data_IF_318854138103
#
_entry.id   IF_318854138103
#
_cell.length_a   1.000
_cell.length_b   1.000
_cell.length_c   1.000
_cell.angle_alpha   90.00
_cell.angle_beta   90.00
_cell.angle_gamma   90.00
#
_symmetry.space_group_name_H-M   'P 1'
#
loop_
_entity.id
_entity.type
_entity.pdbx_description
1 polymer ?
#
# COMPACT_ATOMS: atom_id res chain seq x y z
N UNK A 1 22.83 20.25 23.72
CA UNK A 1 23.23 18.42 23.63
C UNK A 1 22.12 17.87 22.47
N UNK A 2 22.62 17.55 21.68
CA UNK A 2 21.47 16.53 20.29
C UNK A 2 21.70 15.13 20.58
N UNK A 3 20.38 14.48 19.76
CA UNK A 3 21.31 13.29 19.44
C UNK A 3 22.08 13.35 18.07
N UNK A 4 23.34 12.12 18.85
CA UNK A 4 24.16 12.77 17.59
C UNK A 4 25.59 13.12 18.08
N UNK A 5 25.45 14.15 19.40
CA UNK A 5 26.43 14.66 19.72
C UNK A 5 27.23 14.18 20.83
N UNK A 6 28.68 13.98 20.73
CA UNK A 6 29.51 13.40 21.55
C UNK A 6 29.07 13.91 23.01
N UNK A 7 29.15 12.31 23.52
CA UNK A 7 28.85 12.72 25.24
C UNK A 7 29.69 11.45 25.89
N UNK A 8 30.41 11.37 26.87
CA UNK A 8 30.67 11.06 28.14
C UNK A 8 30.10 9.93 29.01
N UNK A 9 29.10 10.35 29.34
CA UNK A 9 28.41 9.92 30.71
C UNK A 9 26.45 10.35 30.11
N UNK A 10 25.57 9.36 30.09
CA UNK A 10 24.28 9.10 29.93
C UNK A 10 23.86 10.37 30.45
N UNK A 11 24.24 11.04 31.33
CA UNK A 11 23.45 12.40 32.03
C UNK A 11 24.23 13.59 31.10
N UNK A 12 25.07 13.46 30.19
CA UNK A 12 25.41 14.49 29.19
C UNK A 12 24.30 14.80 27.64
N UNK A 13 23.34 13.79 28.24
CA UNK A 13 22.27 13.71 26.69
C UNK A 13 21.37 13.91 27.48
N UNK A 14 20.14 14.17 25.96
CA UNK A 14 18.52 14.66 26.61
C UNK A 14 18.34 13.74 27.24
N UNK A 15 16.72 13.75 28.00
CA UNK A 15 15.95 12.50 28.72
C UNK A 15 15.56 11.88 27.44
N UNK A 16 15.12 10.28 27.79
CA UNK A 16 15.15 9.08 27.28
C UNK A 16 16.35 8.84 26.11
N UNK A 17 17.35 9.30 26.47
CA UNK A 17 18.71 8.49 25.71
C UNK A 17 20.15 8.50 26.30
N UNK A 18 20.92 7.68 26.09
CA UNK A 18 22.07 7.27 26.54
C UNK A 18 22.77 7.49 25.68
N UNK A 19 24.71 7.28 26.38
CA UNK A 19 25.51 7.36 25.64
C UNK A 19 26.22 6.26 25.47
N UNK A 20 26.41 5.12 26.24
CA UNK A 20 26.84 3.51 26.49
C UNK A 20 27.22 3.65 25.05
N UNK A 21 28.55 3.22 25.05
CA UNK A 21 29.49 2.73 23.71
C UNK A 21 29.87 3.14 22.62
N UNK A 22 28.55 3.65 22.46
CA UNK A 22 29.11 5.03 20.80
C UNK A 22 29.33 5.83 20.70
N UNK A 23 29.84 6.53 21.91
CA UNK A 23 30.24 8.30 22.18
C UNK A 23 29.52 9.44 21.67
N UNK A 24 28.51 8.81 21.67
CA UNK A 24 27.52 9.74 21.19
C UNK A 24 26.37 9.64 21.84
N UNK A 25 25.61 10.48 21.89
CA UNK A 25 23.78 10.58 22.46
C UNK A 25 22.98 9.77 21.23
N UNK A 26 21.79 8.76 21.95
CA UNK A 26 21.13 8.10 21.29
C UNK A 26 19.73 8.21 22.09
N UNK A 27 19.01 7.37 21.47
CA UNK A 27 17.30 7.17 22.17
C UNK A 27 17.48 6.23 22.62
N UNK A 28 17.14 5.81 23.76
CA UNK A 28 16.41 4.60 24.27
C UNK A 28 15.72 3.91 23.92
N UNK A 29 15.33 2.47 24.13
CA UNK A 29 14.65 1.45 23.48
C UNK A 29 13.36 1.81 23.14
N UNK A 30 12.34 2.05 22.54
CA UNK A 30 11.14 2.67 22.14
C UNK A 30 11.15 4.32 22.19
N UNK A 31 11.99 4.48 21.93
CA UNK A 31 12.05 6.19 21.71
C UNK A 31 12.74 6.37 20.07
N UNK A 32 12.35 7.55 19.76
CA UNK A 32 13.09 7.74 18.50
C UNK A 32 13.35 9.44 18.56
N UNK A 33 14.88 9.49 17.67
CA UNK A 33 14.98 10.96 17.34
C UNK A 33 13.98 12.04 16.59
N UNK A 34 13.74 13.19 16.94
CA UNK A 34 12.79 14.25 16.25
C UNK A 34 13.92 14.47 15.15
N UNK A 35 13.36 15.32 14.38
CA UNK A 35 13.67 15.42 13.17
C UNK A 35 14.85 16.42 13.10
N UNK A 36 15.23 17.41 13.96
CA UNK A 36 16.06 18.52 14.48
C UNK A 36 16.95 17.61 15.62
N UNK A 37 16.74 16.71 15.77
CA UNK A 37 17.75 15.76 17.31
C UNK A 37 17.28 16.16 18.40
N UNK A 38 16.80 17.00 18.93
CA UNK A 38 15.97 18.04 20.05
C UNK A 38 15.64 17.13 21.07
N UNK A 39 14.93 15.83 20.60
CA UNK A 39 13.79 15.56 21.87
C UNK A 39 14.00 13.87 21.17
N UNK A 40 13.67 13.07 22.39
CA UNK A 40 13.14 11.52 22.11
C UNK A 40 12.62 11.65 22.21
N UNK A 41 11.09 10.50 21.29
CA UNK A 41 10.04 10.96 21.50
C UNK A 41 9.20 9.27 21.96
N UNK A 42 8.11 9.03 22.03
CA UNK A 42 7.49 7.76 22.01
C UNK A 42 7.74 7.02 20.90
N UNK A 43 8.31 5.97 20.95
CA UNK A 43 7.63 5.04 19.49
C UNK A 43 7.12 3.78 19.81
N UNK A 44 6.07 2.98 18.82
CA UNK A 44 5.76 1.32 19.03
C UNK A 44 6.22 0.79 20.16
N UNK A 45 5.32 0.16 21.00
CA UNK A 45 6.28 -0.53 21.83
C UNK A 45 6.76 -0.01 23.84
N UNK A 46 7.18 1.01 23.15
CA UNK A 46 6.95 1.98 24.63
C UNK A 46 5.51 1.40 25.74
N UNK A 47 6.53 0.79 27.14
CA UNK A 47 5.25 0.92 27.82
C UNK A 47 4.53 2.09 28.43
N UNK A 48 3.06 1.52 28.68
CA UNK A 48 2.02 2.98 28.83
C UNK A 48 1.25 2.31 30.18
N UNK A 49 0.77 3.47 30.88
CA UNK A 49 -0.52 3.51 31.77
C UNK A 49 -2.07 3.75 30.65
N UNK A 50 -1.44 4.96 30.25
CA UNK A 50 -2.76 5.55 29.59
C UNK A 50 -2.10 6.53 28.62
N UNK A 51 -3.00 6.80 27.55
CA UNK A 51 -2.76 7.59 26.01
C UNK A 51 -1.47 9.06 26.13
N UNK A 52 -1.35 9.12 27.48
CA UNK A 52 -0.51 10.77 27.63
C UNK A 52 0.82 9.78 27.42
N UNK A 53 1.24 9.31 27.91
CA UNK A 53 2.86 8.80 27.77
C UNK A 53 2.78 8.49 26.03
N UNK A 54 2.25 7.92 25.40
CA UNK A 54 1.99 7.90 23.83
C UNK A 54 1.82 9.03 23.24
N UNK A 55 1.82 10.62 23.58
CA UNK A 55 0.72 11.61 23.44
C UNK A 55 2.08 12.15 22.20
N UNK A 56 3.32 11.87 22.24
CA UNK A 56 4.74 12.31 21.30
C UNK A 56 4.87 11.66 19.66
N UNK A 57 3.97 10.06 20.25
CA UNK A 57 3.79 9.31 18.70
C UNK A 57 2.74 9.12 18.31
N UNK A 58 2.65 9.95 17.36
CA UNK A 58 1.29 10.55 15.72
C UNK A 58 0.42 9.46 15.53
N UNK A 59 -0.55 9.61 15.92
CA UNK A 59 -2.09 9.04 15.96
C UNK A 59 -2.08 7.28 16.75
N UNK A 60 -1.21 6.95 17.84
CA UNK A 60 -1.15 6.01 19.13
C UNK A 60 -1.75 6.38 20.46
N UNK A 61 -2.23 5.25 20.42
CA UNK A 61 -2.70 5.68 21.60
C UNK A 61 -2.11 3.96 22.54
N UNK A 62 -2.19 4.27 24.00
CA UNK A 62 -2.15 3.16 25.25
C UNK A 62 -2.69 1.96 25.01
N UNK A 63 -2.37 0.87 24.43
CA UNK A 63 -3.14 -0.28 24.16
C UNK A 63 -2.25 -1.62 24.76
N UNK A 64 -3.34 -2.52 25.72
CA UNK A 64 -2.49 -3.86 26.39
C UNK A 64 -1.07 -3.59 26.92
N UNK A 65 -1.25 -2.19 26.94
CA UNK A 65 0.34 -1.29 28.30
C UNK A 65 0.95 -1.20 27.67
N UNK A 66 1.15 -0.92 26.07
CA UNK A 66 2.40 -0.27 25.29
C UNK A 66 1.89 0.43 24.33
N UNK A 67 2.45 1.75 23.54
CA UNK A 67 2.19 2.45 22.92
C UNK A 67 2.20 1.44 21.60
N UNK A 68 0.82 1.79 21.05
CA UNK A 68 0.20 1.09 19.64
C UNK A 68 -0.24 2.23 19.08
N UNK A 69 -0.66 1.76 17.54
CA UNK A 69 -1.17 2.45 16.43
C UNK A 69 -2.76 2.15 17.25
N UNK A 70 -3.42 3.59 16.90
CA UNK A 70 -5.40 3.56 16.50
C UNK A 70 -5.53 2.81 15.50
N UNK A 71 -6.91 2.32 15.61
CA UNK A 71 -7.35 1.61 15.09
C UNK A 71 -7.81 1.66 13.49
N UNK A 72 -7.28 2.71 13.04
CA UNK A 72 -7.59 3.15 11.70
C UNK A 72 -5.90 3.42 11.17
N UNK A 73 -4.86 3.01 12.11
CA UNK A 73 -3.48 3.87 11.62
C UNK A 73 -3.01 2.19 11.74
N UNK A 74 -1.90 2.48 10.77
CA UNK A 74 -1.03 1.45 11.30
C UNK A 74 0.24 1.64 11.38
N UNK A 75 1.65 1.15 11.64
CA UNK A 75 2.97 1.61 11.78
C UNK A 75 3.99 1.75 10.81
N UNK A 76 4.13 3.27 10.73
CA UNK A 76 4.86 3.58 9.86
C UNK A 76 6.42 2.84 9.74
N UNK A 77 6.64 1.95 8.80
CA UNK A 77 7.89 1.35 8.85
C UNK A 77 9.36 2.31 8.62
N UNK A 78 8.58 3.63 8.12
CA UNK A 78 10.77 4.22 8.23
C UNK A 78 10.34 5.02 9.36
N UNK A 79 9.25 5.26 10.49
CA UNK A 79 9.19 6.05 11.50
C UNK A 79 8.47 5.47 12.92
N UNK A 80 9.62 4.64 13.59
CA UNK A 80 8.50 4.34 14.66
C UNK A 80 8.15 4.95 15.32
N UNK A 81 7.72 6.00 15.53
CA UNK A 81 7.23 6.85 16.29
C UNK A 81 6.19 7.67 15.50
N UNK A 82 5.98 7.65 14.30
CA UNK A 82 4.36 7.61 13.44
C UNK A 82 3.50 6.17 13.08
N UNK A 83 2.46 6.64 13.17
CA UNK A 83 1.76 5.75 12.55
C UNK A 83 0.88 6.47 11.43
N UNK A 84 0.90 5.54 10.01
CA UNK A 84 -0.03 6.22 8.83
C UNK A 84 -1.40 5.94 8.49
N UNK A 85 -2.15 6.31 8.10
CA UNK A 85 -3.03 5.41 7.86
C UNK A 85 -3.65 4.16 6.67
N UNK A 86 -4.38 3.33 7.98
CA UNK A 86 -4.29 1.94 6.92
C UNK A 86 -5.07 2.07 5.97
N UNK A 87 -4.65 1.25 4.79
CA UNK A 87 -5.54 1.39 3.46
C UNK A 87 -6.99 1.18 3.61
N UNK A 88 -7.79 1.83 3.20
CA UNK A 88 -9.32 1.60 3.04
C UNK A 88 -9.98 1.28 1.31
N UNK A 89 -9.10 1.68 0.33
CA UNK A 89 -9.72 1.46 -1.03
C UNK A 89 -8.48 0.76 -1.47
N UNK A 90 -9.11 0.62 -2.84
CA UNK A 90 -7.66 -0.22 -3.75
C UNK A 90 -7.00 1.00 -4.02
N UNK A 91 -6.06 1.02 -4.31
CA UNK A 91 -4.30 2.10 -5.02
C UNK A 91 -4.72 3.26 -3.77
N UNK A 92 -5.03 2.77 -2.43
CA UNK A 92 -4.77 3.73 -1.16
C UNK A 92 -2.85 3.00 -0.86
N UNK A 93 -2.17 4.08 -0.35
CA UNK A 93 -0.82 3.85 0.22
C UNK A 93 -0.77 3.01 0.73
N UNK A 94 0.95 2.12 0.89
CA UNK A 94 0.85 1.04 2.09
C UNK A 94 2.71 0.76 1.76
N UNK A 95 2.82 0.33 2.69
CA UNK A 95 4.14 0.13 2.87
C UNK A 95 4.51 -1.96 3.03
N UNK A 96 3.85 -2.43 3.81
CA UNK A 96 3.74 -3.97 3.69
C UNK A 96 2.91 -4.33 2.80
N UNK A 97 3.87 -5.49 2.10
CA UNK A 97 2.88 -6.50 1.48
C UNK A 97 1.69 -6.86 2.01
N UNK A 98 1.55 -7.32 3.21
CA UNK A 98 0.39 -7.78 3.41
C UNK A 98 -0.79 -6.67 4.48
N UNK A 99 -0.54 -5.42 4.35
CA UNK A 99 -1.39 -4.13 4.58
C UNK A 99 -2.95 -4.34 4.00
N UNK A 100 -2.84 -5.06 2.81
CA UNK A 100 -3.78 -4.77 1.54
C UNK A 100 -4.39 -6.51 1.64
N UNK A 101 -3.69 -7.26 2.16
CA UNK A 101 -4.44 -8.54 2.12
C UNK A 101 -5.48 -8.61 3.29
N UNK A 102 -5.07 -7.78 4.10
CA UNK A 102 -6.37 -8.02 5.56
C UNK A 102 -7.47 -7.06 5.41
N UNK A 103 -7.47 -6.90 4.44
CA UNK A 103 -8.93 -5.68 3.57
C UNK A 103 -9.52 -6.45 2.42
N UNK A 104 -8.67 -6.86 1.67
CA UNK A 104 -9.24 -7.02 0.51
C UNK A 104 -8.61 -8.04 -0.14
N UNK A 105 -8.71 -8.70 0.55
CA UNK A 105 -8.32 -10.92 0.41
C UNK A 105 -6.80 -10.95 -0.66
N UNK A 106 -7.59 -10.74 -1.81
CA UNK A 106 -6.39 -11.41 -3.27
C UNK A 106 -5.67 -9.92 -3.48
N UNK A 107 -5.28 -9.34 -2.43
CA UNK A 107 -4.29 -8.20 -2.64
C UNK A 107 -3.30 -7.56 -2.03
N UNK A 108 -2.22 -7.14 -2.74
CA UNK A 108 -0.72 -6.85 -1.70
C UNK A 108 -0.67 -5.60 -2.26
N UNK A 109 0.79 -5.11 -1.55
CA UNK A 109 1.49 -3.89 -1.52
C UNK A 109 2.47 -4.01 -2.71
N UNK A 110 1.80 -2.97 -4.03
CA UNK A 110 2.37 -3.25 -5.36
C UNK A 110 2.55 -1.61 -5.41
N UNK A 111 3.89 -1.36 -5.87
CA UNK A 111 4.59 -0.17 -5.81
C UNK A 111 3.77 1.11 -5.42
N UNK A 112 3.81 0.72 -3.65
CA UNK A 112 3.45 1.42 -2.48
C UNK A 112 1.64 1.54 -2.81
N UNK A 113 0.84 0.91 -3.51
CA UNK A 113 -0.40 0.73 -3.90
C UNK A 113 -0.79 -0.38 -3.53
N UNK A 114 -1.78 -0.75 -2.72
CA UNK A 114 -3.07 -2.11 -2.45
C UNK A 114 -3.28 -2.37 -4.24
N UNK A 115 -3.07 -2.88 -4.28
CA UNK A 115 -3.53 -3.98 -5.69
C UNK A 115 -3.93 -4.98 -6.18
N UNK A 116 -4.52 -5.58 -6.52
CA UNK A 116 -5.01 -6.66 -6.86
C UNK A 116 -3.99 -7.79 -7.08
N UNK A 117 -3.63 -8.93 -7.07
CA UNK A 117 -2.55 -9.90 -7.16
C UNK A 117 -2.61 -10.02 -8.82
N UNK A 118 -1.82 -10.75 -9.45
CA UNK A 118 -2.13 -11.23 -10.62
C UNK A 118 -3.51 -12.14 -10.63
N UNK A 119 -4.20 -12.22 -11.79
CA UNK A 119 -5.10 -13.15 -12.11
C UNK A 119 -6.23 -12.96 -11.07
N UNK A 120 -6.44 -11.53 -10.20
CA UNK A 120 -7.59 -11.22 -9.45
C UNK A 120 -7.77 -9.57 -10.00
N UNK A 121 -9.26 -9.25 -9.67
CA UNK A 121 -9.50 -7.98 -10.09
C UNK A 121 -10.20 -7.49 -8.75
N UNK A 122 -10.62 -6.19 -8.55
CA UNK A 122 -11.25 -5.60 -7.03
C UNK A 122 -12.92 -5.77 -7.94
N UNK A 123 -13.66 -6.49 -7.30
CA UNK A 123 -15.06 -6.26 -7.40
C UNK A 123 -15.75 -5.31 -6.27
N UNK A 124 -16.59 -4.58 -6.89
CA UNK A 124 -17.25 -3.59 -5.49
C UNK A 124 -18.23 -3.63 -5.05
N UNK A 125 -18.94 -4.91 -5.65
CA UNK A 125 -20.09 -5.67 -4.59
C UNK A 125 -19.55 -6.47 -3.92
N UNK A 126 -18.48 -6.97 -3.67
CA UNK A 126 -17.35 -8.02 -2.66
C UNK A 126 -16.81 -7.25 -1.76
N UNK A 127 -16.01 -6.11 -2.03
CA UNK A 127 -15.19 -5.10 -1.60
C UNK A 127 -13.76 -5.83 -1.62
N UNK A 128 -13.71 -6.78 -2.54
CA UNK A 128 -12.50 -7.41 -1.98
C UNK A 128 -11.81 -8.03 -3.86
N UNK A 129 -10.81 -8.55 -3.79
CA UNK A 129 -10.03 -8.74 -4.58
C UNK A 129 -10.60 -10.13 -4.67
N UNK A 130 -11.09 -10.26 -6.46
CA UNK A 130 -11.61 -11.91 -6.48
C UNK A 130 -10.99 -12.34 -7.78
N UNK A 131 -11.31 -13.90 -8.39
CA UNK A 131 -10.53 -14.37 -9.52
C UNK A 131 -10.65 -14.08 -10.56
N UNK A 132 -10.43 -13.47 -11.66
CA UNK A 132 -11.12 -12.98 -12.91
C UNK A 132 -11.18 -14.08 -13.62
N UNK A 133 -12.45 -14.04 -14.01
CA UNK A 133 -12.91 -14.68 -14.85
C UNK A 133 -12.71 -14.59 -16.28
N UNK A 134 -12.38 -15.02 -17.35
CA UNK A 134 -12.13 -14.09 -19.08
C UNK A 134 -13.09 -15.10 -19.54
N UNK A 135 -13.46 -14.34 -21.03
CA UNK A 135 -14.43 -15.14 -21.62
C UNK A 135 -13.96 -16.46 -21.55
N UNK A 136 -15.03 -17.26 -21.84
CA UNK A 136 -15.70 -18.78 -21.96
C UNK A 136 -15.34 -19.31 -20.73
N UNK A 137 -14.60 -18.59 -19.18
CA UNK A 137 -14.31 -19.83 -18.41
C UNK A 137 -16.17 -19.44 -17.65
N UNK A 138 -15.49 -20.53 -16.38
CA UNK A 138 -16.90 -20.66 -15.58
C UNK A 138 -17.40 -19.41 -14.74
N UNK A 139 -18.33 -18.75 -14.38
CA UNK A 139 -18.78 -17.65 -13.74
C UNK A 139 -20.11 -18.40 -13.01
N UNK A 140 -20.20 -17.50 -11.81
CA UNK A 140 -21.90 -17.57 -11.29
C UNK A 140 -22.25 -16.08 -11.27
N UNK A 141 -21.16 -15.01 -11.45
CA UNK A 141 -21.90 -13.34 -11.27
C UNK A 141 -21.17 -12.55 -12.22
N UNK A 142 -21.91 -12.05 -13.07
CA UNK A 142 -21.06 -10.97 -13.71
C UNK A 142 -19.74 -10.39 -12.98
N UNK A 143 -19.89 -9.62 -12.07
CA UNK A 143 -18.43 -9.29 -11.72
C UNK A 143 -17.68 -10.11 -11.96
N UNK A 144 -17.75 -11.06 -11.98
CA UNK A 144 -16.59 -12.35 -11.89
C UNK A 144 -15.84 -12.18 -12.84
N UNK A 145 -16.48 -11.32 -14.39
CA UNK A 145 -16.28 -11.84 -15.75
C UNK A 145 -15.86 -10.10 -15.98
N UNK A 146 -14.08 -10.49 -16.62
CA UNK A 146 -13.20 -9.27 -17.07
C UNK A 146 -12.85 -9.62 -18.08
N UNK A 147 -12.53 -8.54 -19.21
CA UNK A 147 -11.83 -8.74 -20.04
C UNK A 147 -10.84 -8.27 -19.80
N UNK A 148 -9.63 -8.15 -21.11
CA UNK A 148 -8.15 -7.58 -20.96
C UNK A 148 -8.15 -6.25 -21.05
N UNK A 149 -9.09 -5.72 -21.41
CA UNK A 149 -9.24 -3.99 -21.33
C UNK A 149 -9.98 -3.38 -20.27
N UNK A 150 -10.49 -1.84 -20.01
CA UNK A 150 -10.79 -1.29 -18.75
C UNK A 150 -12.42 -1.13 -18.47
N UNK A 151 -12.80 -2.24 -19.55
CA UNK A 151 -14.24 -1.87 -19.55
C UNK A 151 -14.66 -3.42 -19.69
N UNK A 152 -15.57 -3.99 -18.88
CA UNK A 152 -16.27 -5.46 -18.31
C UNK A 152 -17.34 -5.59 -19.36
N UNK A 153 -17.02 -5.85 -21.23
CA UNK A 153 -18.23 -5.96 -21.83
C UNK A 153 -18.48 -7.50 -21.66
N UNK A 154 -18.32 -8.01 -20.82
CA UNK A 154 -18.38 -9.29 -20.41
C UNK A 154 -19.72 -9.45 -19.46
N UNK A 155 -20.82 -10.63 -19.43
CA UNK A 155 -21.61 -11.01 -18.60
C UNK A 155 -21.56 -12.29 -18.13
N UNK A 156 -22.30 -12.95 -17.02
CA UNK A 156 -21.97 -14.27 -16.92
C UNK A 156 -23.56 -14.77 -17.57
N UNK A 157 -23.27 -15.35 -18.32
CA UNK A 157 -24.71 -16.28 -19.00
C UNK A 157 -24.41 -17.55 -19.63
N UNK A 158 -25.20 -18.34 -18.78
CA UNK A 158 -25.48 -19.87 -18.59
C UNK A 158 -23.79 -20.19 -17.94
N UNK A 159 -23.67 -20.00 -16.92
CA UNK A 159 -21.72 -20.02 -16.37
C UNK A 159 -21.17 -20.34 -17.05
N UNK A 160 -21.31 -19.26 -18.09
CA UNK A 160 -20.36 -18.61 -18.52
C UNK A 160 -19.83 -17.22 -18.83
N UNK A 161 -18.43 -16.88 -18.72
CA UNK A 161 -18.66 -15.07 -19.39
C UNK A 161 -18.28 -15.20 -20.34
N UNK A 162 -19.60 -14.48 -21.43
CA UNK A 162 -19.49 -14.08 -22.66
C UNK A 162 -19.57 -12.53 -22.70
N UNK A 163 -19.85 -12.40 -24.05
CA UNK A 163 -19.77 -10.77 -24.33
C UNK A 163 -21.36 -10.37 -24.75
N UNK A 164 -21.92 -9.49 -23.79
CA UNK A 164 -22.82 -8.68 -23.72
C UNK A 164 -23.95 -8.68 -24.32
N UNK A 165 -23.06 -8.45 -25.92
CA UNK A 165 -23.91 -8.20 -27.26
C UNK A 165 -23.41 -9.10 -28.08
N UNK A 166 -22.96 -9.95 -27.76
CA UNK A 166 -22.34 -10.73 -28.46
C UNK A 166 -21.19 -10.94 -29.50
N UNK A 167 -20.78 -9.01 -29.43
CA UNK A 167 -19.52 -8.67 -30.05
C UNK A 167 -18.39 -8.37 -28.28
N UNK A 168 -17.22 -8.94 -29.06
CA UNK A 168 -16.19 -8.51 -28.02
C UNK A 168 -15.12 -7.99 -28.87
N UNK A 169 -15.66 -7.00 -29.63
CA UNK A 169 -14.86 -6.44 -30.65
C UNK A 169 -14.07 -4.54 -30.19
N UNK A 170 -12.88 -4.26 -29.92
CA UNK A 170 -11.76 -3.86 -30.29
C UNK A 170 -11.01 -3.89 -29.86
N UNK A 171 -10.42 -5.06 -29.55
CA UNK A 171 -8.57 -4.84 -29.01
C UNK A 171 -7.82 -4.08 -30.84
N UNK A 172 -7.31 -2.81 -30.11
CA UNK A 172 -6.80 -2.03 -31.37
C UNK A 172 -6.28 -2.59 -32.39
N UNK A 173 -6.75 -1.91 -33.60
CA UNK A 173 -6.52 -2.26 -35.15
C UNK A 173 -5.49 -0.53 -35.76
N UNK A 174 -4.14 -0.76 -35.00
CA UNK A 174 -3.25 -0.25 -35.68
C UNK A 174 -3.57 0.24 -36.97
N UNK A 175 -4.19 0.49 -37.81
CA UNK A 175 -4.07 0.60 -39.39
C UNK A 175 -2.93 1.64 -39.68
N UNK A 176 -2.13 1.26 -39.87
CA UNK A 176 -0.74 2.26 -40.64
C UNK A 176 -1.72 2.10 -41.50
N UNK A 177 -1.90 3.07 -42.34
CA UNK A 177 -1.90 3.36 -43.41
C UNK A 177 -0.52 3.82 -44.35
N UNK A 178 -0.15 2.52 -44.70
CA UNK A 178 0.77 2.54 -45.45
C UNK A 178 0.54 2.93 -47.19
N UNK A 179 1.29 4.25 -47.41
CA UNK A 179 1.32 5.24 -48.78
C UNK A 179 1.22 3.89 -49.45
N UNK A 180 0.17 4.46 -50.52
CA UNK A 180 0.34 4.17 -51.35
C UNK A 180 1.54 4.86 -52.40
N UNK A 181 2.33 3.63 -53.09
CA UNK A 181 3.61 4.31 -53.97
C UNK A 181 3.16 3.70 -55.15
N UNK A 182 2.99 4.87 -55.84
CA UNK A 182 2.35 4.19 -57.50
C UNK A 182 3.61 4.29 -58.20
N UNK A 183 3.81 3.38 -58.58
CA UNK A 183 4.99 3.03 -59.75
C UNK A 183 4.89 3.79 -60.79
N UNK A 184 5.53 5.02 -60.87
CA UNK A 184 5.47 6.13 -62.49
C UNK A 184 5.98 5.01 -63.24
N UNK A 185 5.42 4.21 -64.53
CA UNK A 185 6.16 3.12 -65.78
C UNK A 185 6.28 4.62 -66.52
N UNK A 186 7.52 5.25 -66.44
CA UNK A 186 7.96 6.00 -67.19
C UNK A 186 8.17 5.19 -68.66
N UNK A 187 7.77 4.85 -69.87
CA UNK A 187 7.54 4.59 -71.28
C UNK A 187 8.48 5.78 -71.79
N UNK A 188 9.50 5.80 -72.82
CA UNK A 188 10.02 6.33 -73.30
C UNK A 188 9.63 7.73 -74.07
#
# INVERSE_FOLDING_TARGET
MKIGEKCERDRNCIPNSYCRAQKTCLCEQYFSPTLDNSMCIASAGLSCTNDVECSTMANAACRQGVCACKDLYILDINNSSNCVNRPLMIGDRCQKTDECQDIFDRAMCINERCECISSYHFANETGKCIQTRYLYHTCSKDYECKGYDAFSILECKKNECVCKEGICSKGSIVTVFGILVIPILLLI
#
